data_IF_705388813294
#
_entry.id   IF_705388813294
#
_cell.length_a   1.000
_cell.length_b   1.000
_cell.length_c   1.000
_cell.angle_alpha   90.00
_cell.angle_beta   90.00
_cell.angle_gamma   90.00
#
_symmetry.space_group_name_H-M   'P 1'
#
loop_
_entity.id
_entity.type
_entity.pdbx_description
1 polymer ?
#
# COMPACT_ATOMS: atom_id res chain seq x y z
N UNK A 1 -1.98 26.49 24.11
CA UNK A 1 -1.59 26.99 22.23
C UNK A 1 -0.71 25.17 22.08
N UNK A 2 -1.38 24.14 21.48
CA UNK A 2 -0.39 22.86 20.99
C UNK A 2 -0.10 23.38 19.55
N UNK A 3 1.16 23.81 19.25
CA UNK A 3 1.69 23.70 17.75
C UNK A 3 0.96 22.90 17.13
N UNK A 4 0.59 23.26 16.00
CA UNK A 4 -0.24 22.65 14.73
C UNK A 4 1.30 21.96 14.23
N UNK A 5 1.67 20.66 13.83
CA UNK A 5 3.41 20.21 13.05
C UNK A 5 2.89 21.09 12.11
N UNK A 6 3.54 20.95 10.85
CA UNK A 6 3.56 21.34 9.34
C UNK A 6 3.07 20.05 8.95
N UNK A 7 2.43 20.15 7.82
CA UNK A 7 1.57 18.87 6.81
C UNK A 7 2.99 18.61 6.30
N UNK A 8 3.31 17.73 6.03
CA UNK A 8 4.73 17.20 5.28
C UNK A 8 4.46 17.54 3.80
N UNK A 9 5.23 18.49 3.30
CA UNK A 9 5.42 18.48 1.97
C UNK A 9 5.47 17.85 0.72
N UNK A 10 4.19 17.41 -0.10
CA UNK A 10 3.78 16.85 -0.75
C UNK A 10 4.90 15.95 -1.41
N UNK A 11 5.42 14.68 -1.10
CA UNK A 11 6.98 14.08 -1.99
C UNK A 11 6.24 14.39 -3.72
N UNK A 12 7.09 13.88 -3.94
CA UNK A 12 7.19 13.95 -5.82
C UNK A 12 7.14 12.35 -6.13
N UNK A 13 5.89 12.35 -7.04
CA UNK A 13 6.13 10.69 -7.28
C UNK A 13 7.34 9.86 -7.81
N UNK A 14 8.47 10.64 -7.87
CA UNK A 14 9.87 9.85 -7.92
C UNK A 14 10.18 9.72 -7.19
N UNK A 15 10.16 10.81 -5.70
CA UNK A 15 10.77 10.72 -4.39
C UNK A 15 10.07 9.26 -3.31
N UNK A 16 8.66 8.95 -3.92
CA UNK A 16 8.15 7.91 -3.33
C UNK A 16 8.02 6.55 -4.03
N UNK A 17 8.21 6.54 -5.35
CA UNK A 17 8.86 5.21 -6.08
C UNK A 17 10.28 5.01 -5.81
N UNK A 18 11.14 5.53 -5.33
CA UNK A 18 12.46 5.54 -4.52
C UNK A 18 12.49 4.86 -3.27
N UNK A 19 11.40 5.43 -2.10
CA UNK A 19 11.48 5.65 -1.02
C UNK A 19 10.22 4.13 -0.84
N UNK A 20 9.65 3.50 -1.86
CA UNK A 20 8.94 2.54 -2.12
C UNK A 20 9.74 1.53 -1.82
N UNK A 21 11.12 1.17 -2.60
CA UNK A 21 11.67 0.14 -3.00
C UNK A 21 12.07 -0.71 -2.25
N UNK A 22 12.15 -2.21 -1.91
CA UNK A 22 12.75 -3.04 -0.96
C UNK A 22 11.62 -3.53 -0.29
N UNK A 23 11.74 -4.49 0.74
CA UNK A 23 10.96 -5.31 1.13
C UNK A 23 9.98 -4.87 2.33
N UNK A 24 9.07 -5.08 2.66
CA UNK A 24 7.77 -4.80 3.77
C UNK A 24 7.06 -5.52 4.45
N UNK A 25 7.25 -5.42 5.65
CA UNK A 25 6.58 -6.29 6.62
C UNK A 25 4.96 -5.79 7.12
N UNK A 26 4.00 -6.25 7.31
CA UNK A 26 2.93 -5.70 7.84
C UNK A 26 2.89 -5.76 9.06
N UNK A 27 2.78 -4.53 9.64
CA UNK A 27 3.06 -4.31 11.45
C UNK A 27 1.13 -4.07 12.21
N UNK A 28 0.42 -3.71 10.71
CA UNK A 28 -0.77 -3.59 11.74
C UNK A 28 -2.19 -3.78 10.78
N UNK A 29 -3.39 -4.13 10.92
CA UNK A 29 -4.09 -4.40 9.97
C UNK A 29 -4.91 -5.55 10.07
N UNK A 30 -5.89 -6.13 9.44
CA UNK A 30 -6.87 -6.87 9.35
C UNK A 30 -6.15 -8.27 9.15
N UNK A 31 -5.44 -8.24 8.39
CA UNK A 31 -4.23 -9.35 7.15
C UNK A 31 -2.83 -9.18 7.72
N UNK A 32 -2.46 -10.03 7.82
CA UNK A 32 -0.89 -10.05 7.57
C UNK A 32 0.00 -10.01 6.51
N UNK A 33 0.53 -9.33 5.83
CA UNK A 33 1.30 -9.90 4.95
C UNK A 33 2.88 -8.89 4.46
N UNK A 34 3.22 -9.69 3.43
CA UNK A 34 4.61 -8.80 2.65
C UNK A 34 4.41 -8.11 1.58
N UNK A 35 4.96 -7.38 1.48
CA UNK A 35 5.15 -6.41 0.26
C UNK A 35 6.37 -6.48 -0.20
N UNK A 36 6.86 -6.82 -1.38
CA UNK A 36 7.91 -6.59 -1.94
C UNK A 36 7.92 -5.93 -3.17
N UNK A 37 8.40 -4.37 -3.49
CA UNK A 37 8.53 -3.07 -4.59
C UNK A 37 9.78 -3.40 -5.32
N UNK A 38 9.74 -3.76 -6.43
CA UNK A 38 11.40 -3.81 -7.40
C UNK A 38 10.34 -2.87 -8.44
N UNK A 39 11.25 -1.57 -8.47
CA UNK A 39 11.21 -0.36 -9.58
C UNK A 39 9.27 -0.25 -9.64
N UNK A 40 8.44 -0.36 -10.41
CA UNK A 40 6.67 -0.01 -10.55
C UNK A 40 6.15 -1.72 -10.26
N UNK A 41 6.75 -2.70 -10.18
CA UNK A 41 6.53 -4.27 -9.97
C UNK A 41 6.45 -4.20 -8.09
N UNK A 42 4.96 -5.00 -8.20
CA UNK A 42 4.77 -5.38 -6.45
C UNK A 42 4.61 -7.09 -6.85
N UNK A 43 4.77 -7.23 -5.63
CA UNK A 43 4.39 -8.56 -5.22
C UNK A 43 3.88 -8.56 -3.53
N UNK A 44 2.50 -8.86 -3.89
CA UNK A 44 2.30 -9.30 -2.14
C UNK A 44 1.85 -10.68 -1.97
N UNK A 45 2.19 -10.97 -0.50
CA UNK A 45 1.87 -12.42 -0.39
C UNK A 45 1.27 -12.37 1.21
N UNK A 46 0.03 -12.71 1.35
CA UNK A 46 -0.55 -12.83 2.59
C UNK A 46 -0.28 -14.01 3.19
N UNK A 47 -0.45 -13.48 4.59
CA UNK A 47 -0.77 -14.87 5.77
C UNK A 47 -1.04 -16.27 5.28
N UNK A 48 -2.21 -16.12 4.44
CA UNK A 48 -3.27 -16.96 4.17
C UNK A 48 -3.37 -17.65 2.98
N UNK A 49 -1.99 -17.74 2.47
CA UNK A 49 -1.36 -17.94 0.98
C UNK A 49 -1.90 -17.21 -0.26
N UNK A 50 -3.01 -16.22 -0.51
CA UNK A 50 -2.95 -15.41 -1.08
C UNK A 50 -1.60 -14.58 -1.95
N UNK A 51 -1.30 -14.88 -3.10
CA UNK A 51 -0.40 -14.03 -3.43
C UNK A 51 -0.71 -13.09 -5.04
N UNK A 52 -0.17 -12.05 -5.04
CA UNK A 52 -0.58 -11.12 -5.72
C UNK A 52 0.74 -10.30 -6.83
N UNK A 53 0.34 -10.24 -7.63
CA UNK A 53 1.72 -9.78 -8.90
C UNK A 53 1.07 -9.37 -9.94
N UNK A 54 1.97 -8.01 -9.97
CA UNK A 54 1.56 -6.91 -10.69
C UNK A 54 2.52 -5.96 -10.72
N UNK A 55 1.75 -4.41 -11.76
CA UNK A 55 2.59 -3.13 -11.42
C UNK A 55 1.72 -2.47 -10.65
N UNK A 56 2.16 -0.62 -10.60
CA UNK A 56 1.24 -0.01 -10.17
C UNK A 56 2.03 1.17 -10.60
N UNK A 57 1.20 2.29 -10.60
CA UNK A 57 1.41 3.44 -11.19
C UNK A 57 0.63 4.48 -9.88
N UNK A 58 1.63 5.17 -9.02
CA UNK A 58 1.59 6.68 -8.51
C UNK A 58 1.02 7.33 -9.12
N UNK A 59 -0.24 8.38 -8.39
CA UNK A 59 -1.26 9.28 -8.96
C UNK A 59 -0.27 10.53 -7.71
N UNK A 60 -1.09 11.78 -7.87
CA UNK A 60 -0.91 12.63 -6.89
C UNK A 60 -1.77 12.27 -5.63
N UNK A 61 -1.13 13.64 -4.50
CA UNK A 61 -1.75 13.04 -3.29
C UNK A 61 -2.23 11.82 -2.35
N UNK A 62 -1.10 10.86 -2.54
CA UNK A 62 -1.34 9.58 -2.10
C UNK A 62 -2.53 8.71 -2.54
N UNK A 63 -2.71 8.86 -4.19
CA UNK A 63 -3.33 7.75 -4.83
C UNK A 63 -2.19 6.84 -5.41
N UNK A 64 -2.51 5.37 -5.59
CA UNK A 64 -1.97 4.56 -5.68
C UNK A 64 -3.13 3.46 -6.54
N UNK A 65 -2.68 3.10 -8.14
CA UNK A 65 -3.46 2.37 -9.01
C UNK A 65 -2.72 1.18 -8.98
N UNK A 66 -2.92 -0.13 -8.49
CA UNK A 66 -2.26 -1.53 -8.54
C UNK A 66 -3.23 -2.64 -10.15
N UNK A 67 -2.36 -2.53 -10.66
CA UNK A 67 -2.53 -3.80 -11.76
C UNK A 67 -1.95 -5.18 -11.23
N UNK A 68 -2.72 -5.75 -10.63
CA UNK A 68 -3.04 -6.62 -10.47
C UNK A 68 -2.97 -7.84 -11.67
N UNK A 69 -1.98 -8.60 -12.30
CA UNK A 69 -1.65 -9.25 -13.27
C UNK A 69 -2.17 -10.67 -13.01
N UNK A 70 -1.25 -10.96 -11.81
CA UNK A 70 -1.33 -12.47 -11.22
C UNK A 70 -2.15 -12.27 -9.99
N UNK A 71 -2.79 -12.96 -9.58
CA UNK A 71 -3.24 -13.30 -8.05
C UNK A 71 -4.66 -14.05 -8.50
N UNK A 72 -5.92 -14.33 -7.24
CA UNK A 72 -7.13 -14.59 -7.08
C UNK A 72 -7.67 -14.22 -8.35
N UNK A 73 -8.86 -14.78 -8.60
CA UNK A 73 -9.20 -14.66 -10.02
C UNK A 73 -10.32 -13.69 -9.80
N UNK A 74 -10.94 -13.44 -8.92
CA UNK A 74 -11.87 -11.86 -8.82
C UNK A 74 -11.15 -10.88 -8.69
N UNK A 75 -9.98 -10.68 -8.42
CA UNK A 75 -9.02 -10.01 -7.78
C UNK A 75 -8.40 -9.16 -9.02
N UNK A 76 -8.33 -9.97 -10.52
CA UNK A 76 -7.71 -9.39 -11.70
C UNK A 76 -7.82 -7.98 -11.82
N UNK A 77 -6.82 -7.18 -12.50
CA UNK A 77 -7.24 -6.07 -13.32
C UNK A 77 -6.54 -4.59 -12.41
N UNK A 78 -7.06 -3.52 -12.92
CA UNK A 78 -6.74 -2.55 -11.56
C UNK A 78 -7.79 -2.34 -10.67
N UNK A 79 -6.99 -1.93 -8.90
CA UNK A 79 -7.49 -1.93 -7.76
C UNK A 79 -6.63 -0.28 -7.41
N UNK A 80 -7.70 0.60 -7.58
CA UNK A 80 -7.34 2.01 -6.91
C UNK A 80 -7.19 2.10 -5.33
N UNK A 81 -6.25 2.77 -4.85
CA UNK A 81 -5.77 2.66 -3.17
C UNK A 81 -5.12 3.97 -3.46
N UNK A 82 -5.49 4.16 -1.65
CA UNK A 82 -4.22 5.22 -1.42
C UNK A 82 -2.94 4.59 -0.42
N UNK A 83 -2.27 5.40 -0.55
CA UNK A 83 -1.51 5.30 -0.40
C UNK A 83 -0.24 6.70 0.74
N UNK A 84 0.48 6.18 2.01
CA UNK A 84 1.03 7.14 2.79
C UNK A 84 2.41 6.72 3.31
N UNK A 85 3.41 7.29 2.88
CA UNK A 85 4.80 7.05 3.14
C UNK A 85 5.10 7.92 3.87
N UNK A 86 6.11 7.51 5.35
CA UNK A 86 6.43 8.94 6.20
C UNK A 86 7.28 7.45 6.96
N UNK A 87 8.53 8.29 7.05
CA UNK A 87 9.81 7.68 8.34
C UNK A 87 9.99 5.89 7.81
N UNK A 88 9.68 5.34 6.76
CA UNK A 88 9.72 4.19 6.52
C UNK A 88 8.61 3.57 6.63
N UNK A 89 7.41 3.65 7.25
CA UNK A 89 6.41 3.12 7.45
C UNK A 89 5.23 3.59 5.96
N UNK A 90 4.78 2.40 5.98
CA UNK A 90 3.84 2.63 4.43
C UNK A 90 2.55 2.52 5.06
N UNK A 91 1.86 3.26 5.18
CA UNK A 91 -0.06 3.12 5.21
C UNK A 91 -0.37 2.45 3.73
N UNK A 92 -1.04 1.42 3.34
CA UNK A 92 -1.72 1.10 2.45
C UNK A 92 -3.66 0.61 2.63
N UNK A 93 -4.16 1.09 1.64
CA UNK A 93 -5.71 0.89 1.86
C UNK A 93 -5.84 0.75 0.49
N UNK A 94 -6.38 -0.49 -0.23
CA UNK A 94 -7.07 -0.63 -1.51
C UNK A 94 -8.78 -0.44 -1.36
N UNK A 95 -9.06 0.27 -2.63
CA UNK A 95 -11.04 0.08 -2.69
C UNK A 95 -10.94 -1.46 -2.82
N UNK A 96 -12.44 -1.50 -2.32
CA UNK A 96 -12.98 -3.14 -2.50
C UNK A 96 -12.75 -3.86 -3.98
N UNK A 97 -12.35 -4.60 -4.13
CA UNK A 97 -12.03 -5.54 -5.42
C UNK A 97 -13.67 -5.28 -6.25
N UNK A 98 -13.04 -5.16 -7.78
CA UNK A 98 -14.20 -4.78 -8.21
C UNK A 98 -15.10 -3.53 -8.34
N UNK A 99 -15.10 -2.73 -7.30
CA UNK A 99 -15.71 -1.36 -7.36
C UNK A 99 -15.21 -0.39 -8.24
N UNK A 100 -14.68 -0.42 -8.62
CA UNK A 100 -13.23 0.46 -9.28
C UNK A 100 -12.97 1.85 -8.41
N UNK A 101 -13.73 1.86 -6.96
CA UNK A 101 -13.41 2.92 -6.23
C UNK A 101 -12.62 2.98 -5.70
N UNK A 102 -11.60 4.28 -5.46
CA UNK A 102 -10.47 4.64 -4.67
C UNK A 102 -11.34 4.99 -3.34
N UNK A 103 -10.86 4.69 -1.97
CA UNK A 103 -10.97 4.91 -1.00
C UNK A 103 -11.11 6.38 -0.90
N UNK A 104 -11.99 7.12 -0.24
CA UNK A 104 -11.53 8.91 -0.10
C UNK A 104 -10.93 9.22 1.14
N UNK A 105 -10.47 8.39 2.25
CA UNK A 105 -9.41 8.18 3.63
C UNK A 105 -9.33 6.86 3.65
N UNK A 106 -8.01 7.02 4.81
CA UNK A 106 -7.70 5.69 5.43
C UNK A 106 -8.87 5.67 6.10
N UNK A 107 -9.14 4.27 6.39
CA UNK A 107 -10.89 4.10 7.89
C UNK A 107 -9.47 3.54 8.54
N UNK A 108 -9.63 3.16 9.86
CA UNK A 108 -9.15 2.67 11.31
C UNK A 108 -9.02 1.62 10.42
N UNK A 109 -7.62 0.71 10.84
CA UNK A 109 -6.59 -0.50 10.45
C UNK A 109 -7.19 -1.47 10.93
N UNK A 110 -7.88 -1.52 12.35
CA UNK A 110 -9.27 -2.39 12.55
C UNK A 110 -10.30 -2.69 11.92
N UNK A 111 -10.75 -2.17 10.99
CA UNK A 111 -12.26 -1.51 10.59
C UNK A 111 -12.11 -2.95 9.66
N UNK A 112 -12.45 -4.11 9.75
CA UNK A 112 -13.32 -5.32 9.09
C UNK A 112 -13.58 -5.19 7.97
N UNK A 113 -14.67 -4.21 7.51
CA UNK A 113 -15.24 -3.42 6.13
C UNK A 113 -14.53 -2.88 5.25
N UNK A 114 -12.94 -2.66 5.71
CA UNK A 114 -11.60 -2.50 4.35
C UNK A 114 -10.82 -3.04 4.65
N UNK A 115 -10.02 -3.57 4.01
CA UNK A 115 -8.26 -3.93 4.05
C UNK A 115 -7.31 -2.51 4.16
N UNK A 116 -7.30 -2.02 5.26
CA UNK A 116 -6.36 -1.15 5.52
C UNK A 116 -4.83 -1.48 6.35
N UNK A 117 -3.97 -1.40 5.97
CA UNK A 117 -2.11 -2.48 6.35
C UNK A 117 -1.44 -1.39 6.84
N UNK A 118 -0.78 -1.46 7.26
CA UNK A 118 0.78 -0.57 7.95
C UNK A 118 1.81 -1.80 7.70
N UNK A 119 3.21 -1.03 6.97
CA UNK A 119 3.83 -2.07 6.63
C UNK A 119 5.23 -1.02 7.34
N UNK A 120 6.42 -1.83 7.90
CA UNK A 120 7.47 -1.18 8.06
C UNK A 120 8.45 -2.06 7.22
N UNK A 121 9.32 -0.86 6.71
CA UNK A 121 10.62 -2.16 6.12
C UNK A 121 10.94 -3.14 6.65
N UNK A 122 11.09 -4.12 5.95
CA UNK A 122 11.57 -5.62 6.62
C UNK A 122 12.95 -5.23 7.34
N UNK A 123 13.46 -5.86 7.75
CA UNK A 123 14.71 -5.96 8.42
C UNK A 123 15.32 -6.61 7.36
N UNK A 124 16.61 -5.82 6.84
CA UNK A 124 17.79 -7.05 5.76
C UNK A 124 18.28 -7.90 6.88
N UNK A 125 17.93 -9.20 6.37
CA UNK A 125 18.59 -10.22 7.44
C UNK A 125 19.56 -10.66 7.23
N UNK A 126 20.74 -10.87 7.89
CA UNK A 126 22.16 -11.08 7.35
C UNK A 126 22.34 -12.36 7.31
#
# INVERSE_FOLDING_TARGET
MAARAPAPAAPSVRSDLDALQGAWESVAGTRQARLLVAGRKFCFEFSGGDIYIGTFDLGPAGQLDMHVEEGPADHRGTSPCLYQLDGGVLRWCPGRPRSGKRPSRFPDVDDSRYLSLVFRRAARRK
#
